data_IF_693767815664
#
_entry.id   IF_693767815664
#
_cell.length_a   1.000
_cell.length_b   1.000
_cell.length_c   1.000
_cell.angle_alpha   90.00
_cell.angle_beta   90.00
_cell.angle_gamma   90.00
#
_symmetry.space_group_name_H-M   'P 1'
#
loop_
_entity.id
_entity.type
_entity.pdbx_description
1 polymer ?
#
# COMPACT_ATOMS: atom_id res chain seq x y z
N UNK A 1 14.61 13.26 18.99
CA UNK A 1 13.62 12.11 19.63
C UNK A 1 13.02 11.04 18.88
N UNK A 2 13.01 9.77 19.35
CA UNK A 2 12.52 8.18 18.88
C UNK A 2 11.02 8.35 18.55
N UNK A 3 10.68 8.05 17.61
CA UNK A 3 8.98 8.04 17.28
C UNK A 3 8.78 6.93 18.09
N UNK A 4 7.56 7.20 18.64
CA UNK A 4 6.66 6.07 19.27
C UNK A 4 6.20 5.35 18.59
N UNK A 5 5.76 4.08 18.88
CA UNK A 5 5.46 2.87 17.98
C UNK A 5 3.80 3.19 17.44
N UNK A 6 2.79 4.34 17.95
CA UNK A 6 1.82 4.65 17.28
C UNK A 6 2.37 5.96 15.75
N UNK A 7 3.36 6.39 15.93
CA UNK A 7 3.95 7.41 15.21
C UNK A 7 4.61 6.57 13.91
N UNK A 8 4.99 5.40 14.58
CA UNK A 8 5.71 4.29 13.27
C UNK A 8 4.91 4.25 12.72
N UNK A 9 3.51 3.59 13.39
CA UNK A 9 2.64 3.05 12.18
C UNK A 9 1.63 3.92 11.82
N UNK A 10 1.24 5.30 12.22
CA UNK A 10 0.73 5.87 11.16
C UNK A 10 1.77 6.43 10.29
N UNK A 11 2.70 6.47 10.24
CA UNK A 11 3.70 6.27 9.75
C UNK A 11 4.16 5.49 8.04
N UNK A 12 4.12 4.28 8.82
CA UNK A 12 4.13 3.13 7.76
C UNK A 12 2.79 3.22 7.08
N UNK A 13 1.51 3.10 7.81
CA UNK A 13 0.04 3.18 6.71
C UNK A 13 -0.08 4.37 5.92
N UNK A 14 0.65 5.29 6.13
CA UNK A 14 0.43 6.52 4.40
C UNK A 14 1.49 5.91 4.23
N UNK A 15 2.92 5.82 4.36
CA UNK A 15 3.50 5.35 3.30
C UNK A 15 3.36 4.09 2.33
N UNK A 16 2.54 3.07 2.71
CA UNK A 16 1.73 2.37 1.98
C UNK A 16 0.66 2.47 1.15
N UNK A 17 -0.11 3.00 1.86
CA UNK A 17 -1.18 3.39 0.73
C UNK A 17 -0.72 4.84 -0.17
N UNK A 18 0.48 5.53 0.05
CA UNK A 18 1.11 6.13 -1.13
C UNK A 18 1.80 5.06 -1.98
N UNK A 19 2.12 4.11 -1.70
CA UNK A 19 2.76 3.27 -2.34
C UNK A 19 1.87 2.77 -3.52
N UNK A 20 0.63 1.46 -2.71
CA UNK A 20 -0.82 1.44 -3.51
C UNK A 20 -0.95 1.98 -4.35
N UNK A 21 -0.95 3.42 -4.35
CA UNK A 21 -1.68 4.44 -5.36
C UNK A 21 -0.70 4.17 -6.67
N UNK A 22 0.88 4.20 -6.39
CA UNK A 22 0.96 4.49 -7.32
C UNK A 22 1.48 3.19 -8.08
N UNK A 23 1.47 1.78 -7.42
CA UNK A 23 1.11 0.58 -8.14
C UNK A 23 0.09 0.30 -9.21
N UNK A 24 -1.01 1.45 -8.26
CA UNK A 24 -2.31 0.94 -9.54
C UNK A 24 -2.10 2.47 -10.53
N UNK A 25 -1.36 3.20 -10.39
CA UNK A 25 -1.20 4.07 -11.38
C UNK A 25 -0.34 3.59 -12.63
N UNK A 26 0.70 2.71 -12.21
CA UNK A 26 1.41 2.15 -13.08
C UNK A 26 0.69 0.47 -13.68
N UNK A 27 -0.20 0.07 -12.82
CA UNK A 27 -1.20 -1.02 -13.62
C UNK A 27 -1.83 -0.46 -14.39
N UNK A 28 -2.74 0.61 -14.58
CA UNK A 28 -3.43 1.74 -15.06
C UNK A 28 -2.28 1.92 -16.49
N UNK A 29 -1.16 2.25 -16.95
CA UNK A 29 -0.69 2.32 -17.41
C UNK A 29 -0.34 1.27 -18.81
N UNK A 30 -0.67 -0.11 -18.32
CA UNK A 30 -0.85 -1.55 -18.64
C UNK A 30 -1.64 -1.74 -19.49
N UNK A 31 -3.00 -1.24 -19.39
CA UNK A 31 -4.51 -1.53 -19.37
C UNK A 31 -4.32 -1.89 -20.83
N UNK A 32 -3.97 -1.59 -21.85
CA UNK A 32 -3.85 -1.82 -23.61
C UNK A 32 -2.99 -2.21 -23.47
N UNK A 33 -1.83 -2.58 -22.74
CA UNK A 33 -0.36 -3.48 -23.29
C UNK A 33 -0.34 -4.87 -22.96
N UNK A 34 -0.30 -5.23 -21.87
CA UNK A 34 -0.38 -6.48 -21.09
C UNK A 34 -0.97 -6.43 -20.03
N UNK A 35 -2.40 -7.80 -20.61
CA UNK A 35 -3.03 -7.75 -19.07
C UNK A 35 -2.14 -8.81 -18.00
N UNK A 36 -1.43 -9.27 -18.36
CA UNK A 36 -0.94 -10.08 -17.06
C UNK A 36 -0.55 -8.54 -16.13
N UNK A 37 0.66 -8.16 -16.69
CA UNK A 37 1.52 -6.75 -16.08
C UNK A 37 -0.06 -5.94 -15.21
N UNK A 38 -0.67 -5.57 -15.66
CA UNK A 38 -1.68 -4.91 -15.58
C UNK A 38 -2.11 -5.39 -14.13
N UNK A 39 -2.65 -7.08 -14.17
CA UNK A 39 -3.08 -8.06 -13.34
C UNK A 39 -2.47 -8.06 -12.07
N UNK A 40 -0.76 -8.38 -12.34
CA UNK A 40 0.16 -8.26 -11.47
C UNK A 40 0.26 -7.13 -10.39
N UNK A 41 0.38 -5.79 -10.96
CA UNK A 41 0.78 -4.73 -10.64
C UNK A 41 -1.05 -4.47 -9.64
N UNK A 42 -2.02 -4.34 -10.15
CA UNK A 42 -3.13 -3.76 -9.31
C UNK A 42 -3.41 -5.05 -8.47
N UNK A 43 -3.23 -6.48 -8.42
CA UNK A 43 -3.12 -7.48 -7.10
C UNK A 43 -1.80 -6.84 -6.27
N UNK A 44 -1.33 -6.63 -6.33
CA UNK A 44 0.18 -6.19 -5.89
C UNK A 44 -0.52 -4.61 -5.13
N UNK A 45 -0.84 -3.93 -5.80
CA UNK A 45 -1.70 -2.63 -4.88
C UNK A 45 -2.85 -3.16 -3.68
N UNK A 46 -3.81 -3.74 -4.35
CA UNK A 46 -4.52 -4.44 -3.10
C UNK A 46 -3.87 -4.84 -2.12
N UNK A 47 -3.14 -5.70 -2.17
CA UNK A 47 -2.47 -6.26 -1.14
C UNK A 47 -1.38 -5.62 -0.51
N UNK A 48 -1.25 -4.48 -0.72
CA UNK A 48 -0.54 -2.98 -0.33
C UNK A 48 -1.70 -2.58 0.80
N UNK A 49 -2.62 -2.44 0.27
CA UNK A 49 -4.00 -1.40 1.27
C UNK A 49 -4.40 -2.32 2.12
N UNK A 50 -4.63 -3.64 2.06
CA UNK A 50 -4.92 -4.95 2.83
C UNK A 50 -3.98 -4.96 3.94
N UNK A 51 -2.74 -4.66 3.78
CA UNK A 51 -1.52 -4.71 4.60
C UNK A 51 -1.47 -3.57 5.52
N UNK A 52 -1.96 -2.62 4.93
CA UNK A 52 -1.65 -0.96 5.85
C UNK A 52 -3.07 -0.89 6.30
N UNK A 53 -4.48 -1.41 6.45
CA UNK A 53 -5.48 -1.01 6.86
C UNK A 53 -5.21 -1.46 8.79
N UNK A 54 -4.76 -2.55 8.88
CA UNK A 54 -4.48 -3.01 10.26
C UNK A 54 -3.84 -2.27 10.98
N UNK A 55 -2.11 -1.49 10.05
CA UNK A 55 -0.86 -1.13 10.68
C UNK A 55 -1.58 0.28 12.10
N UNK A 56 -1.82 0.50 12.98
CA UNK A 56 -2.10 1.04 14.37
C UNK A 56 -3.22 1.27 15.16
N UNK A 57 -4.06 0.03 14.07
CA UNK A 57 -5.49 -0.86 15.21
C UNK A 57 -4.44 -1.66 16.14
N UNK A 58 -3.61 -2.57 15.66
CA UNK A 58 -2.37 -3.16 15.96
C UNK A 58 -1.69 -2.74 16.97
N UNK A 59 -1.36 -1.64 17.49
CA UNK A 59 -0.64 -0.80 18.56
C UNK A 59 -1.66 -0.39 19.91
N UNK A 60 -2.98 -0.74 19.84
CA UNK A 60 -3.90 -0.69 20.96
C UNK A 60 -3.55 -1.91 21.81
N UNK A 61 -2.44 -1.57 22.84
CA UNK A 61 -2.39 -2.84 24.19
C UNK A 61 -0.92 -2.42 24.46
#
# INVERSE_FOLDING_TARGET
MSRSPKQIAAGQRQSLQAMARKIKAMAAEWADVDAFNEGELESLGEKIEELAAPLGGLVAE
#
